data_IF_131650017117
#
_entry.id   IF_131650017117
#
_cell.length_a   1.000
_cell.length_b   1.000
_cell.length_c   1.000
_cell.angle_alpha   90.00
_cell.angle_beta   90.00
_cell.angle_gamma   90.00
#
_symmetry.space_group_name_H-M   'P 1'
#
loop_
_entity.id
_entity.type
_entity.pdbx_description
1 polymer ?
#
# COMPACT_ATOMS: atom_id res chain seq x y z
N UNK A 1 -0.50 20.16 7.53
CA UNK A 1 0.53 20.03 6.37
C UNK A 1 0.45 19.05 5.91
N UNK A 2 0.47 18.49 4.48
CA UNK A 2 0.27 17.52 3.83
C UNK A 2 1.72 16.27 4.35
N UNK A 3 0.93 15.22 4.56
CA UNK A 3 2.21 13.97 4.83
C UNK A 3 2.00 12.42 4.26
N UNK A 4 2.90 11.58 3.67
CA UNK A 4 2.70 10.34 3.48
C UNK A 4 2.87 9.27 4.02
N UNK A 5 2.16 8.49 4.38
CA UNK A 5 2.14 7.03 5.39
C UNK A 5 2.16 6.05 4.09
N UNK A 6 3.67 5.73 4.40
CA UNK A 6 3.59 4.58 3.23
C UNK A 6 3.67 2.93 3.95
N UNK A 7 3.02 2.18 3.02
CA UNK A 7 2.95 1.01 3.33
C UNK A 7 3.74 -0.18 2.48
N UNK A 8 3.79 -0.94 2.94
CA UNK A 8 4.73 -2.13 2.30
C UNK A 8 4.74 -2.29 0.70
N UNK A 9 4.04 -2.01 0.09
CA UNK A 9 3.72 -1.62 -1.36
C UNK A 9 4.39 -0.83 -2.02
N UNK A 10 4.72 0.15 -1.22
CA UNK A 10 5.58 1.46 -1.59
C UNK A 10 7.03 0.82 -2.05
N UNK A 11 7.57 -0.15 -0.65
CA UNK A 11 9.00 -0.29 -0.82
C UNK A 11 8.90 -1.19 -1.95
N UNK A 12 8.00 -2.21 -1.84
CA UNK A 12 8.24 -2.92 -3.19
C UNK A 12 8.35 -2.25 -4.54
N UNK A 13 7.48 -1.22 -4.62
CA UNK A 13 7.25 -0.52 -6.16
C UNK A 13 8.93 0.25 -6.38
N UNK A 14 9.08 0.40 -5.53
CA UNK A 14 10.09 1.42 -5.31
C UNK A 14 10.01 2.83 -4.81
N UNK A 15 9.29 3.41 -4.44
CA UNK A 15 8.91 4.38 -3.75
C UNK A 15 10.30 4.96 -3.03
N UNK A 16 11.00 5.91 -3.05
CA UNK A 16 11.89 6.76 -2.46
C UNK A 16 11.31 8.13 -1.33
N UNK A 17 10.81 8.00 -0.38
CA UNK A 17 10.35 8.73 0.37
C UNK A 17 11.61 10.11 0.45
N UNK A 18 11.02 11.46 -0.05
CA UNK A 18 11.97 12.63 -0.16
C UNK A 18 12.70 13.13 1.22
N UNK A 19 13.85 13.76 0.87
CA UNK A 19 14.13 14.47 2.48
C UNK A 19 13.81 15.17 3.08
N UNK A 20 12.61 15.56 2.72
CA UNK A 20 11.54 16.76 4.07
C UNK A 20 10.97 16.27 5.00
N UNK A 21 10.85 15.04 5.35
CA UNK A 21 10.84 14.60 6.50
C UNK A 21 9.29 14.10 6.92
N UNK A 22 8.77 14.45 5.41
CA UNK A 22 6.95 14.02 5.54
C UNK A 22 6.28 12.38 5.28
N UNK A 23 7.44 12.15 5.47
CA UNK A 23 7.05 10.23 5.48
C UNK A 23 7.03 9.44 6.46
N UNK A 24 5.55 8.74 6.61
CA UNK A 24 5.69 8.26 8.47
C UNK A 24 5.29 6.37 7.76
N UNK A 25 5.62 5.35 8.29
CA UNK A 25 5.19 4.27 8.09
C UNK A 25 5.25 3.63 9.79
N UNK A 26 5.50 2.13 9.45
CA UNK A 26 4.88 1.28 11.13
C UNK A 26 6.36 0.47 10.79
N UNK A 27 6.60 -0.16 11.62
CA UNK A 27 7.52 -1.43 12.20
C UNK A 27 6.94 -2.74 11.76
N UNK A 28 5.92 -2.92 11.71
CA UNK A 28 5.22 -4.20 10.90
C UNK A 28 5.94 -4.30 9.65
N UNK A 29 5.42 -2.95 8.92
CA UNK A 29 6.18 -2.83 7.46
C UNK A 29 7.21 -3.22 6.90
N UNK A 30 8.25 -3.13 8.33
CA UNK A 30 10.07 -3.76 7.87
C UNK A 30 9.45 -5.42 8.31
N UNK A 31 8.88 -5.82 8.77
CA UNK A 31 9.32 -7.14 9.11
C UNK A 31 8.00 -7.82 8.32
N UNK A 32 7.25 -7.42 7.26
CA UNK A 32 6.80 -8.03 5.90
C UNK A 32 7.60 -7.78 4.76
N UNK A 33 8.40 -7.08 4.80
CA UNK A 33 9.83 -6.85 3.56
C UNK A 33 10.43 -8.02 4.08
N UNK A 34 10.50 -8.57 3.06
CA UNK A 34 11.78 -10.25 3.37
C UNK A 34 13.24 -9.80 3.11
N UNK A 35 13.64 -10.25 3.63
CA UNK A 35 15.47 -10.26 4.46
C UNK A 35 16.40 -10.20 2.97
N UNK A 36 16.74 -9.49 2.68
CA UNK A 36 17.91 -9.24 1.63
C UNK A 36 17.51 -8.87 0.77
N UNK A 37 15.69 -7.97 0.31
CA UNK A 37 15.73 -7.38 -0.24
C UNK A 37 15.72 -6.18 -0.83
N UNK A 38 16.05 -5.50 -2.17
CA UNK A 38 15.85 -4.13 -2.53
C UNK A 38 14.85 -3.55 -1.70
N UNK A 39 13.77 -3.99 -1.60
CA UNK A 39 12.90 -3.46 -0.73
C UNK A 39 13.03 -3.17 0.87
N UNK A 40 13.65 -4.35 1.32
CA UNK A 40 14.35 -3.82 2.32
C UNK A 40 15.34 -2.70 3.02
N UNK A 41 16.34 -3.16 1.73
CA UNK A 41 17.57 -1.96 1.60
C UNK A 41 17.04 -0.56 1.60
N UNK A 42 15.89 -0.23 0.77
CA UNK A 42 14.90 0.95 0.34
C UNK A 42 14.78 1.53 2.26
N UNK A 43 14.15 0.77 2.50
CA UNK A 43 13.18 1.26 4.16
C UNK A 43 14.12 1.67 5.00
N UNK A 44 15.08 0.71 5.11
CA UNK A 44 15.95 0.77 6.37
C UNK A 44 17.26 2.28 5.14
N UNK A 45 17.15 2.79 3.99
CA UNK A 45 18.08 3.48 3.87
C UNK A 45 17.34 4.79 4.31
N UNK A 46 15.89 4.90 3.79
CA UNK A 46 15.62 6.05 4.26
C UNK A 46 15.34 5.98 5.85
N UNK A 47 14.90 5.09 6.20
CA UNK A 47 14.86 5.41 8.06
C UNK A 47 16.37 6.00 8.75
N UNK A 48 17.33 5.70 8.25
CA UNK A 48 19.04 5.80 8.39
C UNK A 48 19.40 6.69 8.26
N UNK A 49 18.34 7.81 6.84
CA UNK A 49 18.51 9.21 6.96
C UNK A 49 17.77 9.88 7.25
N UNK A 50 16.79 9.85 7.75
CA UNK A 50 15.97 10.31 8.40
C UNK A 50 14.61 10.97 7.32
N UNK A 51 14.53 10.42 6.36
CA UNK A 51 14.01 10.31 5.33
C UNK A 51 12.13 10.00 5.49
N UNK A 52 12.23 8.77 6.27
CA UNK A 52 11.18 8.21 6.49
C UNK A 52 11.16 8.15 8.52
N UNK A 53 9.91 8.65 8.77
CA UNK A 53 9.33 8.39 10.23
C UNK A 53 8.74 7.02 10.57
N UNK A 54 9.62 6.35 11.24
CA UNK A 54 9.02 4.98 11.78
C UNK A 54 8.47 5.27 13.21
N UNK A 55 7.04 4.75 13.51
CA UNK A 55 6.40 5.06 14.57
C UNK A 55 5.25 4.23 15.16
N UNK A 56 4.91 3.69 16.10
CA UNK A 56 3.53 2.64 16.16
C UNK A 56 2.68 3.59 16.08
N UNK A 57 1.14 3.00 15.80
CA UNK A 57 -0.20 3.34 16.26
C UNK A 57 -0.82 3.86 17.41
N UNK A 58 -1.48 4.72 17.77
CA UNK A 58 -1.72 4.24 19.61
C UNK A 58 -2.80 3.12 19.51
N UNK A 59 -2.83 2.54 20.55
CA UNK A 59 -4.06 1.34 20.93
C UNK A 59 -5.41 1.81 20.16
N UNK A 60 -5.97 3.11 20.61
CA UNK A 60 -7.23 3.90 20.26
C UNK A 60 -7.52 3.89 18.55
N UNK A 61 -6.35 4.07 18.10
CA UNK A 61 -6.30 3.74 16.50
C UNK A 61 -6.78 2.64 16.00
N UNK A 62 -5.65 1.97 16.29
CA UNK A 62 -5.86 0.47 16.29
C UNK A 62 -7.32 -0.16 16.16
N UNK A 63 -7.81 0.21 17.47
CA UNK A 63 -9.38 -0.47 18.19
C UNK A 63 -10.37 -0.04 17.22
N UNK A 64 -10.01 1.38 16.76
CA UNK A 64 -10.92 1.91 15.60
C UNK A 64 -10.91 1.20 14.38
N UNK A 65 -9.77 1.35 14.12
CA UNK A 65 -9.28 0.18 12.53
C UNK A 65 -10.00 -0.80 12.66
N UNK A 66 -9.85 -1.55 13.56
CA UNK A 66 -10.48 -2.93 13.99
C UNK A 66 -11.94 -2.97 14.00
N UNK A 67 -12.80 -1.92 14.55
CA UNK A 67 -13.97 -1.95 14.49
C UNK A 67 -14.65 -1.59 13.20
N UNK A 68 -14.05 -1.05 12.21
CA UNK A 68 -14.12 -0.86 11.15
C UNK A 68 -14.45 -1.75 10.30
N UNK A 69 -12.71 -2.36 10.16
CA UNK A 69 -12.53 -3.68 9.23
C UNK A 69 -13.31 -4.70 9.89
N UNK A 70 -13.84 -4.83 10.79
CA UNK A 70 -14.91 -6.13 11.08
C UNK A 70 -16.21 -5.75 10.87
N UNK A 71 -16.74 -4.14 10.07
CA UNK A 71 -18.27 -3.68 9.64
C UNK A 71 -18.43 -4.10 8.28
N UNK A 72 -17.04 -3.62 7.93
CA UNK A 72 -17.22 -3.26 6.00
C UNK A 72 -16.56 -5.09 5.75
N UNK A 73 -16.69 -6.17 6.23
CA UNK A 73 -15.61 -7.54 6.55
C UNK A 73 -14.27 -7.40 5.73
N UNK A 74 -13.33 -6.30 5.94
CA UNK A 74 -12.13 -6.70 5.54
C UNK A 74 -11.09 -7.08 6.68
N UNK A 75 -11.69 -7.48 7.66
CA UNK A 75 -10.79 -8.27 9.15
C UNK A 75 -10.11 -9.30 8.33
N UNK A 76 -10.56 -10.13 7.36
CA UNK A 76 -9.84 -11.34 6.74
C UNK A 76 -9.07 -11.03 5.64
N UNK A 77 -9.05 -9.66 5.24
CA UNK A 77 -7.92 -9.17 3.87
C UNK A 77 -6.87 -8.51 4.22
N UNK A 78 -6.79 -7.96 5.67
CA UNK A 78 -5.94 -7.07 5.68
C UNK A 78 -4.57 -7.34 7.00
N UNK A 79 -3.99 -7.01 6.59
CA UNK A 79 -2.53 -7.70 7.42
C UNK A 79 -2.36 -6.59 8.69
N UNK A 80 -1.78 -7.65 9.83
CA UNK A 80 -1.06 -6.57 10.83
C UNK A 80 -0.64 -5.14 10.08
N UNK A 81 0.10 -5.25 9.42
CA UNK A 81 0.86 -4.00 8.91
C UNK A 81 -0.11 -2.92 8.08
N UNK A 82 -1.14 -3.43 7.75
CA UNK A 82 -2.38 -2.60 7.11
C UNK A 82 -2.75 -1.89 7.50
N UNK A 83 -3.47 -2.61 9.19
CA UNK A 83 -3.76 -1.82 9.90
C UNK A 83 -3.30 -1.13 10.85
N UNK A 84 -2.07 -1.42 10.80
CA UNK A 84 -1.21 -0.50 11.48
C UNK A 84 -0.63 1.10 10.72
N UNK A 85 -0.67 0.69 9.83
CA UNK A 85 -0.53 1.82 8.46
C UNK A 85 -1.75 2.58 8.93
N UNK A 86 -2.74 2.28 8.71
CA UNK A 86 -4.33 2.76 8.26
C UNK A 86 -4.70 3.55 9.94
N UNK A 87 -3.90 2.54 10.99
CA UNK A 87 -4.08 3.46 12.20
C UNK A 87 -3.29 4.91 12.43
N UNK A 88 -2.23 4.51 12.21
CA UNK A 88 -0.91 5.29 12.15
C UNK A 88 -1.48 6.88 11.01
N UNK A 89 -2.30 7.00 10.23
CA UNK A 89 -2.66 7.21 9.66
C UNK A 89 -4.02 8.37 9.94
N UNK A 90 -4.87 7.85 10.84
CA UNK A 90 -5.51 8.16 11.85
C UNK A 90 -4.87 9.28 12.93
N UNK A 91 -4.41 8.35 13.56
CA UNK A 91 -3.17 9.10 14.75
C UNK A 91 -2.59 10.66 14.04
N UNK A 92 -1.85 10.44 13.14
CA UNK A 92 -1.43 11.85 12.06
C UNK A 92 -2.57 13.06 11.74
N UNK A 93 -3.76 12.40 11.47
CA UNK A 93 -5.14 12.88 11.23
C UNK A 93 -5.56 13.77 12.61
N UNK A 94 -5.86 13.28 13.75
CA UNK A 94 -5.85 13.56 14.53
C UNK A 94 -4.56 14.93 15.41
N UNK A 95 -3.65 14.15 15.18
CA UNK A 95 -2.62 15.42 15.37
C UNK A 95 -2.72 16.57 14.52
N UNK A 96 -3.87 16.66 13.28
CA UNK A 96 -3.56 18.24 13.20
C UNK A 96 -3.30 17.91 11.39
N UNK A 97 -2.60 16.55 10.99
CA UNK A 97 -1.70 16.54 10.16
C UNK A 97 -2.92 16.24 8.92
N UNK A 98 -2.35 16.23 7.72
CA UNK A 98 -3.23 15.95 6.63
C UNK A 98 -2.21 14.75 5.95
N UNK A 99 -2.75 13.05 6.42
CA UNK A 99 -2.03 12.00 5.98
C UNK A 99 -2.98 11.44 4.95
N UNK A 100 -1.63 11.13 3.49
CA UNK A 100 -2.29 10.38 2.22
C UNK A 100 -1.24 9.13 2.89
N UNK A 101 -2.42 8.03 2.74
CA UNK A 101 -2.02 6.33 2.64
C UNK A 101 -1.64 6.38 1.21
N UNK A 102 -0.71 5.96 0.98
CA UNK A 102 0.20 5.58 -0.08
C UNK A 102 0.40 3.85 -0.46
N UNK A 103 -0.80 3.23 -1.06
CA UNK A 103 -0.79 2.10 -0.96
C UNK A 103 -0.84 1.34 -2.33
N UNK A 104 -1.61 0.17 -2.86
CA UNK A 104 -2.11 -0.24 -4.31
C UNK A 104 -2.57 -1.37 -3.75
N UNK A 105 -2.86 -1.63 -2.34
CA UNK A 105 -3.82 -2.45 -1.75
C UNK A 105 -5.33 -2.09 -1.71
N UNK A 106 -5.93 -2.73 -2.39
CA UNK A 106 -7.82 -2.41 -2.19
C UNK A 106 -8.64 -2.39 -0.85
N UNK A 107 -7.77 -3.36 -0.32
CA UNK A 107 -8.54 -3.26 1.04
C UNK A 107 -7.90 -2.24 2.35
N UNK A 108 -6.58 -1.41 2.14
CA UNK A 108 -6.29 -0.64 2.83
C UNK A 108 -7.30 0.68 2.08
N UNK A 109 -6.81 0.54 0.66
CA UNK A 109 -7.63 2.11 0.19
C UNK A 109 -9.63 1.82 0.90
N UNK A 110 -10.00 1.29 0.79
CA UNK A 110 -11.63 0.78 1.18
C UNK A 110 -11.73 0.95 2.64
N UNK A 111 -10.65 1.19 3.39
CA UNK A 111 -10.35 1.02 5.19
C UNK A 111 -10.11 2.84 5.42
N UNK A 112 -9.14 3.09 4.58
CA UNK A 112 -9.07 4.95 4.63
C UNK A 112 -10.25 5.47 4.27
N UNK A 113 -11.11 5.15 2.83
CA UNK A 113 -12.57 5.56 2.66
C UNK A 113 -12.95 5.56 3.59
N UNK A 114 -13.77 3.95 4.57
CA UNK A 114 -14.31 4.66 5.77
C UNK A 114 -14.10 5.35 6.73
N UNK A 115 -12.66 5.64 6.79
CA UNK A 115 -12.42 6.60 8.14
C UNK A 115 -12.22 7.83 7.50
N UNK A 116 -12.22 8.07 5.77
CA UNK A 116 -11.93 9.45 5.66
C UNK A 116 -10.74 9.65 5.60
N UNK A 117 -9.87 9.21 5.24
CA UNK A 117 -8.56 9.21 5.70
C UNK A 117 -7.93 9.21 3.74
N UNK A 118 -6.92 10.51 3.55
CA UNK A 118 -6.57 10.33 2.26
C UNK A 118 -5.77 9.36 2.14
N UNK A 119 -6.32 9.01 0.75
CA UNK A 119 -4.99 7.65 -0.10
C UNK A 119 -5.13 7.92 -1.43
N UNK A 120 -3.59 7.77 -1.74
CA UNK A 120 -3.36 7.33 -3.10
C UNK A 120 -2.90 6.03 -3.61
N UNK A 121 -3.16 5.86 -5.10
CA UNK A 121 -1.89 4.33 -5.60
C UNK A 121 -0.83 5.11 -5.79
N UNK A 122 0.26 4.56 -5.74
CA UNK A 122 1.41 4.49 -5.77
C UNK A 122 1.87 5.43 -7.32
N UNK A 123 0.99 5.36 -8.46
CA UNK A 123 1.00 6.13 -9.65
C UNK A 123 0.72 7.24 -9.81
N UNK A 124 0.32 7.84 -8.54
CA UNK A 124 -0.64 8.91 -8.35
C UNK A 124 1.29 9.95 -7.56
N UNK A 125 2.25 8.99 -7.33
CA UNK A 125 3.00 9.78 -5.88
C UNK A 125 4.59 9.90 -7.08
N UNK A 126 4.17 9.82 -8.30
CA UNK A 126 5.66 9.76 -8.87
C UNK A 126 6.17 7.99 -9.37
N UNK A 127 5.30 6.77 -9.14
CA UNK A 127 5.96 5.47 -9.53
C UNK A 127 5.66 5.68 -10.57
N UNK A 128 7.03 5.30 -11.72
CA UNK A 128 6.24 5.61 -13.38
C UNK A 128 6.16 3.82 -14.35
N UNK A 129 5.73 3.30 -12.90
CA UNK A 129 5.08 1.89 -14.01
C UNK A 129 4.34 1.32 -13.02
N UNK A 130 3.14 0.66 -14.18
CA UNK A 130 1.72 0.15 -13.61
C UNK A 130 2.75 -1.22 -13.27
N UNK A 131 2.55 -2.34 -12.67
CA UNK A 131 2.31 -3.99 -12.56
C UNK A 131 1.32 -4.81 -13.09
N UNK A 132 0.91 -5.73 -13.47
CA UNK A 132 -0.06 -6.70 -13.73
C UNK A 132 0.85 -7.89 -13.25
N UNK A 133 0.10 -8.25 -12.22
CA UNK A 133 0.23 -9.38 -11.48
C UNK A 133 -0.26 -10.57 -12.06
N UNK A 134 0.60 -11.58 -12.34
CA UNK A 134 -0.56 -13.46 -12.25
C UNK A 134 -0.48 -14.20 -11.36
N UNK A 135 -0.97 -15.00 -11.33
CA UNK A 135 -0.49 -16.57 -10.38
C UNK A 135 -0.09 -17.21 -11.32
N UNK A 136 0.77 -18.12 -11.21
CA UNK A 136 1.52 -18.90 -11.74
C UNK A 136 1.95 -20.49 -11.15
N UNK A 137 1.96 -21.33 -11.78
CA UNK A 137 2.13 -23.01 -11.44
C UNK A 137 3.67 -22.84 -11.41
N UNK A 138 4.07 -23.43 -10.20
CA UNK A 138 6.03 -23.18 -10.30
C UNK A 138 6.63 -24.57 -10.78
N UNK A 139 5.42 -25.76 -10.79
CA UNK A 139 5.34 -27.26 -11.54
C UNK A 139 4.77 -27.10 -13.06
N UNK A 140 3.89 -26.60 -13.13
CA UNK A 140 3.45 -26.67 -14.68
C UNK A 140 3.66 -25.64 -15.53
N UNK A 141 3.74 -24.52 -14.89
CA UNK A 141 4.32 -23.32 -15.58
C UNK A 141 3.02 -22.64 -16.12
N UNK A 142 1.10 -23.02 -15.85
CA UNK A 142 0.51 -22.36 -16.28
C UNK A 142 -0.16 -21.12 -15.25
N UNK A 143 -0.39 -20.38 -16.01
CA UNK A 143 -1.28 -19.09 -15.38
C UNK A 143 -2.30 -18.51 -15.09
N UNK A 144 -3.00 -18.20 -14.14
CA UNK A 144 -4.01 -18.09 -13.53
C UNK A 144 -4.93 -16.40 -13.21
N UNK A 145 -5.70 -16.19 -12.96
CA UNK A 145 -6.02 -14.91 -12.80
C UNK A 145 -6.13 -15.13 -11.28
N UNK A 146 -5.82 -13.52 -10.50
CA UNK A 146 -6.28 -14.18 -8.98
C UNK A 146 -7.74 -13.46 -8.67
N UNK A 147 -8.16 -14.39 -7.79
CA UNK A 147 -7.63 -14.97 -6.43
C UNK A 147 -6.75 -16.28 -6.57
N UNK A 148 -7.04 -17.18 -7.42
CA UNK A 148 -6.47 -18.51 -7.28
C UNK A 148 -5.01 -18.87 -6.66
N UNK A 149 -5.48 -20.11 -5.97
CA UNK A 149 -4.44 -20.32 -4.78
C UNK A 149 -3.54 -21.38 -4.92
N UNK A 150 -4.51 -22.29 -5.66
CA UNK A 150 -4.01 -23.86 -6.02
C UNK A 150 -4.26 -24.07 -7.62
N UNK A 151 -3.16 -24.73 -8.15
CA UNK A 151 -3.28 -24.99 -9.33
C UNK A 151 -4.55 -26.29 -9.55
N UNK A 152 -5.00 -26.14 -10.89
CA UNK A 152 -6.13 -26.65 -11.26
C UNK A 152 -6.04 -28.07 -12.15
N UNK A 153 -4.56 -28.54 -12.21
CA UNK A 153 -4.01 -29.50 -13.02
C UNK A 153 -3.32 -30.07 -11.92
N UNK A 154 -2.20 -29.57 -11.53
CA UNK A 154 -0.99 -30.17 -10.62
C UNK A 154 -1.76 -30.49 -9.60
N UNK A 155 -2.36 -29.47 -8.16
CA UNK A 155 -2.83 -29.49 -7.31
C UNK A 155 -1.45 -28.31 -6.54
N UNK A 156 -0.79 -27.89 -7.11
CA UNK A 156 0.45 -27.15 -6.27
C UNK A 156 0.31 -25.74 -5.88
N UNK A 157 0.63 -25.30 -5.22
CA UNK A 157 0.24 -23.92 -4.41
C UNK A 157 1.05 -22.93 -5.54
N UNK A 158 -0.07 -22.08 -5.81
CA UNK A 158 0.41 -20.79 -6.93
C UNK A 158 1.32 -19.98 -6.18
N UNK A 159 2.33 -19.46 -7.27
CA UNK A 159 3.23 -18.30 -6.85
C UNK A 159 2.51 -16.52 -7.62
N UNK A 160 3.11 -15.76 -6.96
CA UNK A 160 2.74 -14.49 -7.68
C UNK A 160 3.47 -13.95 -8.64
N UNK A 161 3.25 -13.84 -9.26
CA UNK A 161 4.46 -13.01 -10.53
C UNK A 161 4.01 -12.00 -11.30
N UNK A 162 5.05 -11.00 -11.64
CA UNK A 162 4.52 -9.58 -12.08
C UNK A 162 4.76 -10.07 -13.29
N UNK A 163 3.52 -9.93 -14.69
CA UNK A 163 2.95 -10.29 -15.76
C UNK A 163 3.77 -9.36 -16.85
N UNK A 164 3.26 -7.44 -16.43
CA UNK A 164 3.51 -6.79 -17.57
C UNK A 164 4.15 -5.90 -16.52
N UNK A 165 4.96 -4.65 -16.98
CA UNK A 165 5.63 -3.73 -16.36
C UNK A 165 5.19 -2.66 -17.14
N UNK A 166 4.23 -1.82 -16.67
CA UNK A 166 3.88 -0.51 -17.82
C UNK A 166 4.08 0.83 -17.13
N UNK A 167 4.82 1.83 -18.11
CA UNK A 167 4.75 3.13 -18.01
C UNK A 167 3.64 4.06 -18.04
N UNK A 168 3.72 4.12 -16.95
CA UNK A 168 2.52 5.27 -16.40
C UNK A 168 2.72 6.84 -17.28
N UNK A 169 1.62 7.24 -18.36
CA UNK A 169 2.22 8.13 -19.12
C UNK A 169 1.16 9.49 -18.08
N UNK A 170 1.87 10.49 -17.71
CA UNK A 170 1.26 11.35 -16.87
C UNK A 170 0.27 12.45 -17.61
N UNK A 171 -0.23 12.04 -18.96
CA UNK A 171 -0.91 13.05 -19.62
C UNK A 171 -2.35 12.62 -19.65
N UNK A 172 -2.96 11.80 -19.17
CA UNK A 172 -4.50 11.71 -19.12
C UNK A 172 -5.33 12.16 -18.11
N UNK A 173 -5.37 12.52 -16.71
CA UNK A 173 -5.93 12.00 -15.67
C UNK A 173 -6.35 13.75 -15.57
N UNK A 174 -6.31 14.45 -16.19
CA UNK A 174 -6.33 16.11 -16.03
C UNK A 174 -8.04 16.44 -16.71
N UNK A 175 -8.87 15.72 -17.57
CA UNK A 175 -9.90 15.74 -18.16
C UNK A 175 -11.12 15.30 -17.24
N UNK A 176 -11.80 15.60 -15.94
CA UNK A 176 -12.72 14.83 -16.20
C UNK A 176 -13.52 16.05 -14.56
N UNK A 177 -13.24 17.38 -14.51
CA UNK A 177 -13.69 18.57 -13.76
C UNK A 177 -14.34 19.81 -14.81
N UNK A 178 -15.16 19.81 -15.61
CA UNK A 178 -15.67 21.05 -16.23
C UNK A 178 -16.82 20.57 -17.12
N UNK A 179 -17.86 19.80 -16.77
CA UNK A 179 -19.16 20.21 -17.52
C UNK A 179 -20.96 20.19 -16.02
N UNK A 180 -20.98 21.30 -16.28
CA UNK A 180 -22.37 21.13 -15.76
C UNK A 180 -23.16 22.39 -14.56
N UNK A 181 -22.91 23.25 -14.94
CA UNK A 181 -23.81 24.79 -14.47
C UNK A 181 -24.55 25.34 -15.96
N UNK A 182 -25.72 24.96 -15.77
CA UNK A 182 -26.92 25.62 -16.57
C UNK A 182 -27.99 24.80 -16.44
#
# INVERSE_FOLDING_TARGET
MRVLVLDTSAFIMGFNPSPSGQAYTVEAVEDELSQGTIAQLRFRLSKNKGDLTVRPPSANALETVESVAGRTGERGFVSRADREVVALALDLKDSGLDPVIVSDDYAVQNLAEHLKLGYGALANFGIVHRFQWVMYCPACHRRYKPPAKKCSVCGTVLKRKVLSKTKIDRQTESKTDSVGSA
#
